data_IF_579006001633
#
_entry.id   IF_579006001633
#
_cell.length_a   1.000
_cell.length_b   1.000
_cell.length_c   1.000
_cell.angle_alpha   90.00
_cell.angle_beta   90.00
_cell.angle_gamma   90.00
#
_symmetry.space_group_name_H-M   'P 1'
#
loop_
_entity.id
_entity.type
_entity.pdbx_description
1 polymer ?
#
# COMPACT_ATOMS: atom_id res chain seq x y z
N UNK A 1 -9.02 -15.96 -9.73
CA UNK A 1 -9.68 -14.48 -10.45
C UNK A 1 -10.02 -13.19 -9.49
N UNK A 2 -9.87 -12.35 -9.23
CA UNK A 2 -9.59 -11.49 -8.59
C UNK A 2 -10.84 -11.50 -7.79
N UNK A 3 -11.00 -11.26 -6.45
CA UNK A 3 -12.64 -11.26 -5.82
C UNK A 3 -12.06 -9.90 -4.91
N UNK A 4 -13.22 -8.87 -5.54
CA UNK A 4 -13.33 -7.41 -5.17
C UNK A 4 -14.89 -7.30 -4.31
N UNK A 5 -14.61 -6.70 -3.08
CA UNK A 5 -15.67 -6.25 -2.16
C UNK A 5 -16.54 -5.03 -2.79
N UNK A 6 -17.70 -5.10 -3.13
CA UNK A 6 -18.98 -4.16 -3.85
C UNK A 6 -18.80 -2.81 -3.04
N UNK A 7 -18.28 -2.71 -1.98
CA UNK A 7 -18.02 -1.39 -1.26
C UNK A 7 -16.48 -0.70 -1.59
N UNK A 8 -15.91 -1.47 -2.48
CA UNK A 8 -14.63 -1.26 -2.70
C UNK A 8 -15.14 -0.36 -4.67
N UNK A 9 -13.89 0.95 -4.76
CA UNK A 9 -13.69 1.46 -5.77
C UNK A 9 -12.87 1.18 -6.50
N UNK A 10 -13.12 0.44 -7.79
CA UNK A 10 -11.67 0.11 -9.13
C UNK A 10 -11.85 0.65 -9.85
N UNK A 11 -10.99 1.90 -9.99
CA UNK A 11 -10.67 2.70 -11.60
C UNK A 11 -11.12 1.67 -12.79
N UNK A 12 -11.48 2.03 -13.66
CA UNK A 12 -11.16 1.28 -15.14
C UNK A 12 -10.10 1.25 -15.76
N UNK A 13 -9.32 2.07 -15.06
CA UNK A 13 -7.86 1.24 -15.99
C UNK A 13 -7.03 1.30 -14.81
N UNK A 14 -7.64 0.03 -13.86
CA UNK A 14 -6.71 -0.47 -13.14
C UNK A 14 -6.66 -1.74 -14.04
N UNK A 15 -5.27 -2.33 -13.81
CA UNK A 15 -5.72 -3.63 -14.07
C UNK A 15 -5.09 -4.92 -12.72
N UNK A 16 -6.07 -5.75 -12.55
CA UNK A 16 -5.70 -6.81 -11.55
C UNK A 16 -5.57 -7.98 -11.92
N UNK A 17 -4.37 -8.64 -11.67
CA UNK A 17 -4.64 -10.05 -12.40
C UNK A 17 -4.43 -11.17 -11.55
N UNK A 18 -5.00 -12.47 -11.45
CA UNK A 18 -4.71 -13.64 -10.75
C UNK A 18 -5.12 -13.55 -9.43
N UNK A 19 -4.86 -14.05 -8.37
CA UNK A 19 -5.08 -14.39 -6.95
C UNK A 19 -5.14 -13.36 -6.43
N UNK A 20 -5.99 -12.06 -6.33
CA UNK A 20 -6.39 -10.63 -6.06
C UNK A 20 -7.12 -10.45 -5.03
N UNK A 21 -7.13 -10.28 -3.73
CA UNK A 21 -8.45 -9.56 -2.69
C UNK A 21 -8.52 -8.62 -2.20
N UNK A 22 -9.30 -7.43 -2.90
CA UNK A 22 -9.97 -6.74 -2.10
C UNK A 22 -10.73 -6.31 -1.19
N UNK A 23 -10.67 -6.28 0.08
CA UNK A 23 -11.32 -5.89 1.01
C UNK A 23 -12.85 -4.48 1.00
N UNK A 24 -13.33 -4.04 1.80
CA UNK A 24 -14.48 -3.26 1.94
C UNK A 24 -13.78 -1.74 1.72
N UNK A 25 -14.57 -0.92 1.57
CA UNK A 25 -14.12 0.40 1.61
C UNK A 25 -12.76 1.01 1.03
N UNK A 26 -12.09 -0.10 0.28
CA UNK A 26 -11.23 0.16 -0.63
C UNK A 26 -11.25 1.32 -1.82
N UNK A 27 -10.27 2.29 -1.67
CA UNK A 27 -9.79 3.24 -3.05
C UNK A 27 -8.63 2.84 -4.32
N UNK A 28 -9.21 1.96 -5.52
CA UNK A 28 -8.03 1.67 -6.67
C UNK A 28 -8.62 2.85 -7.66
N UNK A 29 -6.96 3.37 -8.09
CA UNK A 29 -7.18 4.87 -8.30
C UNK A 29 -6.56 4.42 -9.72
N UNK A 30 -6.97 5.30 -10.56
CA UNK A 30 -6.11 4.71 -12.32
C UNK A 30 -4.81 4.52 -11.98
N UNK A 31 -5.02 3.84 -13.54
CA UNK A 31 -3.45 3.04 -14.14
C UNK A 31 -2.70 2.34 -13.34
N UNK A 32 -3.82 2.04 -11.55
CA UNK A 32 -3.08 0.49 -10.70
C UNK A 32 -2.92 -0.72 -11.45
N UNK A 33 -1.48 -1.08 -11.00
CA UNK A 33 -1.44 -3.00 -11.43
C UNK A 33 -1.29 -3.67 -10.11
N UNK A 34 -2.18 -4.68 -10.31
CA UNK A 34 -1.60 -5.38 -9.38
C UNK A 34 -2.02 -6.82 -9.46
N UNK A 35 -0.61 -7.78 -9.49
CA UNK A 35 -0.21 -8.65 -9.92
C UNK A 35 0.22 -10.21 -8.97
N UNK A 36 -0.94 -11.42 -8.81
CA UNK A 36 -0.81 -12.00 -8.20
C UNK A 36 -1.33 -13.22 -9.30
N UNK A 37 0.19 -13.75 -10.64
CA UNK A 37 -0.46 -14.55 -11.27
C UNK A 37 0.90 -14.97 -11.63
N UNK A 38 2.05 -15.22 -11.08
CA UNK A 38 2.30 -16.40 -10.34
C UNK A 38 2.16 -17.67 -9.89
N UNK A 39 2.16 -19.22 -10.00
CA UNK A 39 2.11 -19.96 -8.99
C UNK A 39 2.31 -19.62 -7.26
N UNK A 40 0.80 -20.16 -6.80
CA UNK A 40 1.19 -20.22 -5.01
C UNK A 40 1.15 -18.44 -4.65
N UNK A 41 1.35 -17.21 -5.18
CA UNK A 41 1.25 -16.07 -5.46
C UNK A 41 -0.14 -15.46 -4.66
N UNK A 42 -0.36 -14.71 -3.69
CA UNK A 42 -1.41 -13.81 -3.14
C UNK A 42 -0.76 -12.12 -3.12
N UNK A 43 -2.20 -11.68 -3.13
CA UNK A 43 -2.14 -9.98 -2.85
C UNK A 43 -3.59 -9.72 -1.75
N UNK A 44 -3.57 -9.54 -0.86
CA UNK A 44 -4.45 -9.13 0.43
C UNK A 44 -4.13 -7.42 0.37
N UNK A 45 -5.58 -6.76 -0.28
CA UNK A 45 -5.80 -5.29 0.23
C UNK A 45 -7.05 -5.43 1.54
N UNK A 46 -6.60 -5.10 2.21
CA UNK A 46 -7.55 -5.01 3.40
C UNK A 46 -8.21 -3.30 3.32
N UNK A 47 -9.42 -3.80 4.28
CA UNK A 47 -10.24 -2.50 4.37
C UNK A 47 -9.59 -0.61 4.74
N UNK A 48 -10.61 0.09 3.90
CA UNK A 48 -10.19 1.12 4.01
C UNK A 48 -8.79 1.69 3.48
N UNK A 49 -8.02 0.94 2.71
CA UNK A 49 -7.00 1.30 1.89
C UNK A 49 -7.11 2.37 0.90
N UNK A 50 -5.74 2.94 0.65
CA UNK A 50 -6.15 3.88 -0.57
C UNK A 50 -4.38 3.71 -1.08
N UNK A 51 -5.10 3.20 -2.35
CA UNK A 51 -4.26 3.05 -3.46
C UNK A 51 -4.31 3.50 -4.51
N UNK A 52 -3.03 4.67 -4.81
CA UNK A 52 -3.39 5.86 -5.39
C UNK A 52 -2.30 5.29 -6.97
N UNK A 53 -2.99 6.31 -8.01
CA UNK A 53 -2.28 6.39 -9.25
C UNK A 53 -1.36 5.66 -9.62
N UNK A 54 -0.79 5.07 -10.55
CA UNK A 54 0.32 4.44 -10.98
C UNK A 54 1.15 3.13 -10.07
N UNK A 55 0.65 3.48 -9.22
CA UNK A 55 0.85 1.97 -7.94
C UNK A 55 0.99 0.84 -8.59
N UNK A 56 2.16 0.34 -8.41
CA UNK A 56 2.67 -1.25 -8.77
C UNK A 56 2.60 -2.46 -7.28
N UNK A 57 1.90 -3.23 -7.60
CA UNK A 57 1.87 -4.48 -6.44
C UNK A 57 2.34 -5.80 -6.94
N UNK A 58 3.05 -6.29 -6.64
CA UNK A 58 3.43 -7.79 -6.77
C UNK A 58 3.46 -8.91 -6.34
N UNK A 59 3.23 -9.64 -6.69
CA UNK A 59 3.81 -10.69 -5.55
C UNK A 59 4.01 -12.02 -6.16
N UNK A 60 5.43 -12.53 -5.97
CA UNK A 60 5.87 -13.39 -6.40
C UNK A 60 5.96 -14.49 -6.32
N UNK A 61 6.25 -15.85 -7.09
CA UNK A 61 5.26 -17.20 -7.10
C UNK A 61 6.00 -18.05 -5.31
N UNK A 62 4.72 -18.43 -4.80
CA UNK A 62 4.80 -18.71 -3.54
C UNK A 62 4.68 -18.05 -2.43
N UNK A 63 4.72 -17.05 -2.62
CA UNK A 63 4.33 -15.54 -2.03
C UNK A 63 2.99 -14.55 -1.57
N UNK A 64 3.12 -13.87 -0.69
CA UNK A 64 2.40 -12.89 -0.36
C UNK A 64 2.67 -11.70 -0.63
N UNK A 65 1.69 -10.86 -0.59
CA UNK A 65 2.01 -9.08 -0.02
C UNK A 65 0.67 -9.23 0.20
N UNK A 66 0.78 -8.11 1.10
CA UNK A 66 -0.52 -8.08 2.10
C UNK A 66 -0.52 -6.60 2.26
N UNK A 67 -1.46 -5.59 2.49
CA UNK A 67 -1.42 -4.26 2.70
C UNK A 67 -3.10 -4.26 3.95
N UNK A 68 -2.34 -3.87 4.68
CA UNK A 68 -2.82 -3.62 6.23
C UNK A 68 -4.33 -2.63 6.41
N UNK A 69 -4.88 -2.81 7.10
CA UNK A 69 -6.03 -1.60 7.30
C UNK A 69 -5.61 -0.19 7.59
N UNK A 70 -6.48 0.34 6.26
CA UNK A 70 -6.00 2.13 6.59
C UNK A 70 -4.46 3.01 6.28
N UNK A 71 -4.04 1.57 4.75
CA UNK A 71 -2.58 1.97 4.85
C UNK A 71 -2.97 2.24 3.69
N UNK A 72 -2.26 4.04 2.98
CA UNK A 72 -2.36 4.12 1.95
C UNK A 72 -0.75 4.04 0.93
N UNK A 73 -0.89 3.86 -0.18
CA UNK A 73 0.33 3.15 -1.07
C UNK A 73 0.29 4.85 -2.16
N UNK A 74 1.26 5.72 -2.19
CA UNK A 74 1.02 6.69 -3.26
C UNK A 74 1.77 6.47 -4.13
N UNK A 75 1.24 7.92 -5.18
CA UNK A 75 1.19 7.84 -6.47
C UNK A 75 2.75 7.15 -6.87
N UNK A 76 2.88 6.10 -7.64
CA UNK A 76 3.78 5.52 -8.25
C UNK A 76 5.27 4.80 -7.43
N UNK A 77 4.12 4.67 -6.44
CA UNK A 77 4.98 3.34 -5.70
C UNK A 77 4.98 1.94 -6.01
N UNK A 78 5.96 1.66 -5.54
CA UNK A 78 5.77 0.17 -5.51
C UNK A 78 5.96 -0.83 -4.60
N UNK A 79 5.30 -1.63 -4.55
CA UNK A 79 5.61 -3.02 -3.41
C UNK A 79 5.50 -4.09 -4.15
N UNK A 80 6.68 -4.80 -3.75
CA UNK A 80 7.03 -5.81 -4.81
C UNK A 80 7.26 -6.99 -3.32
N UNK A 81 6.51 -8.42 -3.49
CA UNK A 81 6.63 -9.68 -2.91
C UNK A 81 7.80 -10.34 -2.21
N UNK A 82 8.11 -10.62 -1.53
CA UNK A 82 7.12 -10.73 -0.16
C UNK A 82 6.96 -9.56 0.38
N UNK A 83 6.34 -8.98 1.07
CA UNK A 83 5.87 -8.30 1.76
C UNK A 83 4.77 -8.48 3.29
N UNK A 84 4.78 -7.84 3.83
CA UNK A 84 3.74 -7.58 4.74
C UNK A 84 3.82 -6.04 5.42
N UNK A 85 2.57 -5.17 4.80
CA UNK A 85 2.76 -3.45 5.54
C UNK A 85 1.50 -4.11 6.55
N UNK A 86 2.02 -3.34 7.61
CA UNK A 86 0.87 -3.08 8.38
C UNK A 86 -0.46 -2.14 8.69
N UNK A 87 -1.25 -2.21 9.30
CA UNK A 87 -2.37 -0.89 9.55
C UNK A 87 -1.33 0.21 9.70
N UNK A 88 -2.80 1.22 9.14
CA UNK A 88 -2.14 2.57 8.68
C UNK A 88 -0.81 3.08 8.51
N UNK A 89 -0.10 2.69 7.48
CA UNK A 89 1.26 2.66 7.04
C UNK A 89 0.99 3.40 6.10
N UNK A 90 2.03 4.96 5.54
CA UNK A 90 2.07 5.84 4.50
C UNK A 90 3.32 5.13 3.36
N UNK A 91 3.26 4.51 2.52
CA UNK A 91 4.26 4.43 1.46
C UNK A 91 4.19 5.80 0.53
N UNK A 92 4.69 6.21 0.70
CA UNK A 92 5.07 7.70 -0.17
C UNK A 92 5.59 7.82 -2.02
N UNK A 93 5.03 8.81 -2.65
CA UNK A 93 5.31 8.87 -3.66
C UNK A 93 6.80 8.36 -4.17
N UNK A 94 7.03 7.19 -5.57
CA UNK A 94 8.27 6.94 -6.43
C UNK A 94 8.92 5.72 -5.10
N UNK A 95 8.01 5.45 -3.98
CA UNK A 95 9.30 4.34 -3.40
C UNK A 95 8.84 3.49 -3.71
N UNK A 96 9.98 2.50 -3.24
CA UNK A 96 9.84 1.04 -3.69
C UNK A 96 10.46 0.11 -2.24
N UNK A 97 9.10 -0.63 -1.88
CA UNK A 97 9.49 -1.45 -0.70
C UNK A 97 9.30 -3.16 -1.15
N UNK A 98 10.61 -3.73 -1.01
CA UNK A 98 10.49 -4.97 -1.56
C UNK A 98 11.52 -6.00 -0.33
N UNK A 99 10.65 -6.85 -0.46
CA UNK A 99 10.65 -8.30 0.73
C UNK A 99 10.68 -7.41 2.02
N UNK A 100 9.97 -6.72 3.10
CA UNK A 100 10.08 -6.09 3.79
C UNK A 100 8.24 -6.76 4.85
N UNK A 101 8.51 -6.54 5.92
CA UNK A 101 7.64 -6.32 6.76
C UNK A 101 7.99 -5.30 7.48
N UNK A 102 6.77 -4.27 7.43
CA UNK A 102 6.39 -3.07 7.82
C UNK A 102 5.33 -3.85 9.30
N UNK A 103 5.59 -3.13 10.24
CA UNK A 103 4.33 -3.01 11.26
C UNK A 103 3.41 -1.53 11.35
N UNK A 104 2.83 -2.07 12.25
CA UNK A 104 1.50 -0.65 11.97
C UNK A 104 1.95 1.11 12.05
N UNK A 105 1.23 1.76 11.64
CA UNK A 105 1.48 3.42 11.82
C UNK A 105 3.12 3.55 11.14
N UNK A 106 3.75 2.68 10.14
CA UNK A 106 4.20 3.15 9.30
C UNK A 106 4.76 4.42 8.65
N UNK A 107 5.51 5.26 8.35
CA UNK A 107 5.87 6.65 7.37
C UNK A 107 6.83 6.55 7.12
N UNK A 108 7.03 6.07 5.66
CA UNK A 108 7.67 6.07 4.37
C UNK A 108 7.66 7.12 3.47
N UNK A 109 8.22 8.34 3.76
CA UNK A 109 8.08 9.25 3.08
C UNK A 109 8.88 9.04 1.36
N UNK A 110 8.87 9.75 0.25
CA UNK A 110 8.72 9.93 -0.77
C UNK A 110 10.43 9.80 -1.31
N UNK A 111 10.62 8.75 -2.48
CA UNK A 111 11.71 8.44 -3.34
C UNK A 111 12.38 7.59 -2.70
N UNK A 112 11.61 6.23 -1.39
CA UNK A 112 12.34 6.30 -0.76
C UNK A 112 12.75 4.40 -0.95
N UNK A 113 14.23 3.70 -1.18
CA UNK A 113 13.84 2.13 -1.06
C UNK A 113 13.81 1.77 0.19
N UNK A 114 13.10 0.51 0.68
CA UNK A 114 13.32 -0.43 1.37
C UNK A 114 13.58 -1.53 1.10
N UNK A 115 14.30 -2.38 1.62
CA UNK A 115 14.98 -3.51 1.01
C UNK A 115 15.26 -4.64 1.98
N UNK A 116 14.39 -5.98 2.32
CA UNK A 116 14.94 -6.98 2.98
C UNK A 116 15.29 -6.72 4.27
N UNK A 117 14.33 -5.85 4.86
CA UNK A 117 14.24 -5.90 6.43
C UNK A 117 13.05 -5.83 7.15
N UNK A 118 12.99 -6.19 8.01
CA UNK A 118 12.12 -5.92 8.78
C UNK A 118 12.02 -3.74 9.82
N UNK A 119 11.08 -3.65 9.30
CA UNK A 119 11.00 -2.31 10.16
C UNK A 119 9.75 -2.31 11.12
N UNK A 120 9.96 -2.09 12.32
CA UNK A 120 9.26 -2.10 13.53
C UNK A 120 8.04 -0.91 13.30
N UNK A 121 7.23 -1.31 14.72
CA UNK A 121 5.53 -0.48 14.21
C UNK A 121 5.96 1.22 14.58
N UNK A 122 5.47 2.18 14.18
CA UNK A 122 6.00 3.20 14.37
C UNK A 122 7.21 4.23 14.10
N UNK A 123 7.33 3.83 12.78
CA UNK A 123 8.69 4.44 12.10
C UNK A 123 8.78 5.07 11.26
N UNK A 124 9.56 6.03 11.30
CA UNK A 124 9.84 7.37 9.86
C UNK A 124 10.57 6.91 9.05
N UNK A 125 10.80 6.93 8.20
CA UNK A 125 11.28 6.86 7.00
C UNK A 125 11.45 8.31 5.93
N UNK A 126 12.61 8.85 6.17
CA UNK A 126 12.82 10.37 5.30
C UNK A 126 12.72 9.91 4.25
N UNK A 127 12.51 11.43 3.50
CA UNK A 127 12.50 11.19 2.21
C UNK A 127 13.99 11.01 1.46
N UNK A 128 14.54 10.21 0.06
CA UNK A 128 15.15 9.38 -0.74
C UNK A 128 16.16 8.42 -0.03
N UNK A 129 15.52 8.20 1.32
CA UNK A 129 16.46 7.41 2.10
C UNK A 129 16.71 5.75 1.50
N UNK A 130 17.93 5.12 2.12
CA UNK A 130 17.97 3.90 1.55
C UNK A 130 18.04 2.90 2.81
N UNK A 131 17.22 1.82 2.72
CA UNK A 131 16.69 1.56 4.22
C UNK A 131 16.89 -0.02 3.80
N UNK A 132 18.12 -0.86 3.77
CA UNK A 132 18.36 -2.11 3.33
C UNK A 132 19.39 -3.26 4.04
N UNK A 133 19.10 -2.12 5.19
CA UNK A 133 20.06 -3.53 6.20
C UNK A 133 19.59 -3.44 7.36
N UNK A 134 19.15 -4.19 8.45
CA UNK A 134 18.86 -4.44 9.98
C UNK A 134 18.83 -3.20 10.90
N UNK A 135 20.61 -3.27 10.73
CA UNK A 135 20.32 -2.07 11.46
C UNK A 135 20.42 -0.93 11.37
N UNK A 136 19.93 -0.26 10.25
CA UNK A 136 19.47 0.94 9.77
C UNK A 136 17.92 1.10 10.15
N UNK A 137 17.21 0.11 9.95
CA UNK A 137 16.13 -0.50 10.39
C UNK A 137 15.69 0.06 11.85
N UNK A 138 16.84 -0.53 12.60
CA UNK A 138 16.81 -0.68 14.03
C UNK A 138 16.73 0.76 14.69
N UNK A 139 17.14 1.76 13.88
CA UNK A 139 17.73 2.93 14.39
C UNK A 139 16.45 4.25 13.47
N UNK A 140 15.65 3.84 13.00
CA UNK A 140 14.93 5.05 12.71
C UNK A 140 14.05 5.32 13.54
N UNK A 141 13.52 6.83 13.38
CA UNK A 141 12.85 7.74 13.94
C UNK A 141 11.40 7.02 14.40
N UNK A 142 10.70 7.77 15.37
CA UNK A 142 9.61 7.37 15.53
C UNK A 142 8.24 8.68 14.55
N UNK A 143 7.43 7.79 14.26
CA UNK A 143 6.33 8.71 13.79
C UNK A 143 5.92 9.67 14.58
N UNK A 144 6.01 10.75 14.03
CA UNK A 144 5.14 12.03 15.17
C UNK A 144 3.68 12.11 15.45
N UNK A 145 2.84 12.63 15.92
CA UNK A 145 1.91 12.79 15.79
C UNK A 145 1.59 13.98 14.32
N UNK A 146 1.90 14.53 14.58
CA UNK A 146 1.82 15.40 13.16
C UNK A 146 2.06 14.31 11.81
N UNK A 147 2.74 13.47 11.76
CA UNK A 147 2.74 12.42 10.15
C UNK A 147 1.85 11.61 10.64
N UNK A 148 1.32 10.73 11.60
CA UNK A 148 0.08 10.21 11.93
C UNK A 148 -1.30 11.19 11.12
N UNK A 149 -1.30 12.36 11.70
CA UNK A 149 -2.56 13.01 11.36
C UNK A 149 -2.71 13.40 10.00
N UNK A 150 -1.21 13.76 9.29
CA UNK A 150 -0.95 13.41 8.01
C UNK A 150 -1.63 12.29 7.07
N UNK A 151 -1.34 11.28 7.77
CA UNK A 151 -1.52 9.98 6.84
C UNK A 151 -3.24 9.76 7.36
N UNK A 152 -3.82 10.22 8.25
CA UNK A 152 -5.03 10.00 8.30
C UNK A 152 -5.81 10.97 7.52
N UNK A 153 -5.62 12.07 7.18
CA UNK A 153 -6.04 13.02 6.37
C UNK A 153 -6.41 12.48 4.69
N UNK A 154 -4.70 11.84 4.17
CA UNK A 154 -4.61 11.26 3.57
C UNK A 154 -5.85 10.00 2.72
N UNK A 155 -5.74 8.87 3.87
CA UNK A 155 -6.86 8.28 3.61
C UNK A 155 -8.33 8.56 3.68
N UNK A 156 -8.67 9.47 4.62
CA UNK A 156 -9.93 10.08 4.64
C UNK A 156 -10.61 10.43 2.81
N UNK A 157 -9.34 11.37 2.98
CA UNK A 157 -9.74 12.28 1.33
C UNK A 157 -9.89 11.36 0.54
N UNK A 158 -9.20 10.35 0.09
CA UNK A 158 -9.39 9.85 -0.68
C UNK A 158 -10.10 8.49 -0.74
N UNK A 159 -10.94 8.12 0.50
CA UNK A 159 -12.42 7.66 0.90
C UNK A 159 -13.21 8.23 0.22
N UNK A 160 -13.54 9.19 0.49
CA UNK A 160 -14.72 10.55 0.45
C UNK A 160 -15.00 10.34 -1.59
N UNK A 161 -13.55 10.60 -1.45
CA UNK A 161 -13.38 10.79 -3.14
C UNK A 161 -13.92 9.45 -3.95
N UNK A 162 -13.38 7.94 -3.88
CA UNK A 162 -14.19 6.78 -4.34
C UNK A 162 -15.31 6.80 -4.03
N UNK A 163 -16.24 7.38 -2.47
CA UNK A 163 -17.44 7.70 -2.68
C UNK A 163 -18.31 8.82 -3.47
N UNK A 164 -17.54 9.47 -3.98
CA UNK A 164 -18.00 10.44 -4.91
C UNK A 164 -17.81 9.63 -6.63
N UNK A 165 -16.70 8.97 -6.65
CA UNK A 165 -16.61 8.06 -8.03
C UNK A 165 -17.60 7.13 -8.31
N UNK A 166 -17.97 6.51 -7.38
CA UNK A 166 -18.79 5.09 -6.96
C UNK A 166 -20.03 5.59 -7.82
N UNK A 167 -20.84 6.93 -6.83
CA UNK A 167 -21.95 7.06 -7.49
C UNK A 167 -21.98 8.26 -8.80
N UNK A 168 -20.80 8.84 -9.19
CA UNK A 168 -21.13 8.89 -10.49
C UNK A 168 -21.09 7.48 -11.61
N UNK A 169 -20.94 6.33 -11.42
CA UNK A 169 -20.78 5.29 -12.10
C UNK A 169 -22.40 4.71 -12.02
N UNK A 170 -23.17 4.84 -11.00
CA UNK A 170 -24.32 4.09 -10.91
C UNK A 170 -25.48 5.38 -11.42
N UNK A 171 -24.77 6.18 -12.25
CA UNK A 171 -25.62 6.98 -13.30
C UNK A 171 -25.43 6.57 -15.07
#
# INVERSE_FOLDING_TARGET
MPRVCDTAYVSESAVIIGNVEIKGDVYIAPNTTMRADEPGSEIIIESGCNIQDNVVIHALGGSAVVVGKNTSLAHGCIVHGPCALGDKCFIGFGSVVFNCTLGDDCVILHRTLVKDVIIPARRLIGDGAVVNKQCIADRLSEVTVEDSDFVCRVVSTNLVLAKSYSKLRSR
#
